data_IF_670283394577
#
_entry.id   IF_670283394577
#
_cell.length_a   1.000
_cell.length_b   1.000
_cell.length_c   1.000
_cell.angle_alpha   90.00
_cell.angle_beta   90.00
_cell.angle_gamma   90.00
#
_symmetry.space_group_name_H-M   'P 1'
#
loop_
_entity.id
_entity.type
_entity.pdbx_description
1 polymer ?
#
# COMPACT_ATOMS: atom_id res chain seq x y z
N UNK A 1 -11.13 -21.24 11.02
CA UNK A 1 -10.05 -21.11 9.67
C UNK A 1 -9.99 -19.37 10.00
N UNK A 2 -8.48 -19.66 9.91
CA UNK A 2 -7.72 -18.37 10.12
C UNK A 2 -7.87 -17.37 9.07
N UNK A 3 -8.89 -16.40 8.96
CA UNK A 3 -8.38 -15.11 8.05
C UNK A 3 -7.74 -14.33 8.69
N UNK A 4 -6.42 -14.31 8.07
CA UNK A 4 -4.96 -13.56 8.60
C UNK A 4 -5.14 -12.82 7.88
N UNK A 5 -6.12 -11.53 8.56
CA UNK A 5 -5.98 -10.58 7.33
C UNK A 5 -4.54 -9.11 7.86
N UNK A 6 -3.97 -10.26 9.00
CA UNK A 6 -2.22 -8.95 9.66
C UNK A 6 -1.48 -9.66 8.19
N UNK A 7 -1.47 -10.56 7.25
CA UNK A 7 -0.74 -10.50 6.07
C UNK A 7 -0.76 -9.76 5.11
N UNK A 8 -0.07 -8.80 4.73
CA UNK A 8 -0.46 -7.76 3.39
C UNK A 8 0.98 -7.94 2.55
N UNK A 9 0.80 -8.94 1.19
CA UNK A 9 2.21 -9.28 0.54
C UNK A 9 2.31 -8.19 -0.06
N UNK A 10 1.59 -7.21 -0.46
CA UNK A 10 1.67 -5.79 -1.00
C UNK A 10 -0.01 -5.16 -1.62
N UNK A 11 0.45 -3.85 -2.08
CA UNK A 11 -0.51 -3.19 -2.49
C UNK A 11 -0.23 -2.78 -4.13
N UNK A 12 -1.77 -2.43 -4.55
CA UNK A 12 -1.58 -2.17 -6.64
C UNK A 12 -2.35 -1.13 -6.33
N UNK A 13 -2.03 -0.60 -7.52
CA UNK A 13 -3.62 0.65 -8.14
C UNK A 13 -4.25 0.23 -9.03
N UNK A 14 -5.58 -0.05 -9.32
CA UNK A 14 -6.46 -0.45 -10.01
C UNK A 14 -5.90 0.09 -11.10
N UNK A 15 -5.23 1.26 -11.45
CA UNK A 15 -4.91 1.69 -12.73
C UNK A 15 -3.68 0.73 -13.56
N UNK A 16 -2.82 0.01 -12.38
CA UNK A 16 -1.72 -1.16 -13.14
C UNK A 16 -2.67 -1.72 -13.73
N UNK A 17 -3.89 -2.39 -14.19
CA UNK A 17 -4.40 -3.55 -14.52
C UNK A 17 -4.55 -3.12 -15.98
N UNK A 18 -5.04 -1.53 -16.26
CA UNK A 18 -5.61 -1.20 -17.85
C UNK A 18 -4.71 -1.58 -18.72
N UNK A 19 -3.07 -2.02 -18.54
CA UNK A 19 -2.35 -2.05 -20.15
C UNK A 19 -2.81 -3.88 -19.99
N UNK A 20 -3.09 -4.37 -18.76
CA UNK A 20 -3.34 -6.28 -19.33
C UNK A 20 -5.22 -6.18 -19.63
N UNK A 21 -5.54 -4.88 -19.77
CA UNK A 21 -6.84 -4.77 -20.10
C UNK A 21 -6.49 -4.61 -21.48
N UNK A 22 -5.95 -3.88 -22.23
CA UNK A 22 -5.59 -3.41 -23.22
C UNK A 22 -4.56 -4.69 -23.88
N UNK A 23 -4.02 -5.40 -23.40
CA UNK A 23 -2.95 -6.12 -24.14
C UNK A 23 -3.26 -7.67 -23.77
N UNK A 24 -4.05 -8.37 -24.67
CA UNK A 24 -4.43 -9.60 -24.61
C UNK A 24 -3.77 -10.60 -24.58
N UNK A 25 -2.72 -10.40 -24.87
CA UNK A 25 -1.00 -11.19 -25.10
C UNK A 25 -0.41 -11.63 -23.79
N UNK A 26 -0.48 -10.64 -22.22
CA UNK A 26 -0.20 -10.70 -21.55
C UNK A 26 -0.61 -11.61 -20.63
N UNK A 27 0.12 -12.93 -19.68
CA UNK A 27 -0.59 -13.27 -19.05
C UNK A 27 -0.71 -12.37 -17.65
N UNK A 28 -2.09 -11.88 -16.85
CA UNK A 28 -1.63 -11.32 -15.67
C UNK A 28 -1.70 -11.89 -14.75
N UNK A 29 -0.65 -10.91 -13.98
CA UNK A 29 -0.04 -11.47 -13.03
C UNK A 29 0.03 -10.72 -11.82
N UNK A 30 -0.83 -10.50 -10.68
CA UNK A 30 -0.75 -10.06 -9.33
C UNK A 30 0.80 -9.45 -9.17
N UNK A 31 1.63 -10.86 -8.99
CA UNK A 31 3.09 -10.44 -8.90
C UNK A 31 3.80 -9.15 -9.08
N UNK A 32 3.40 -9.68 -10.48
CA UNK A 32 4.03 -8.11 -11.17
C UNK A 32 3.53 -6.57 -11.65
N UNK A 33 2.54 -6.78 -10.58
CA UNK A 33 1.90 -5.42 -10.72
C UNK A 33 1.61 -4.47 -8.89
N UNK A 34 2.22 -5.69 -8.56
CA UNK A 34 2.10 -5.44 -6.62
C UNK A 34 3.64 -4.50 -6.15
N UNK A 35 3.15 -3.70 -5.70
CA UNK A 35 4.31 -2.75 -5.33
C UNK A 35 4.47 -3.18 -3.67
N UNK A 36 5.60 -2.94 -3.37
CA UNK A 36 6.15 -2.92 -2.34
C UNK A 36 4.93 -2.54 -1.31
N UNK A 37 4.23 -2.76 0.09
CA UNK A 37 3.95 -1.92 0.86
C UNK A 37 5.06 -1.17 1.53
N UNK A 38 5.32 0.26 2.06
CA UNK A 38 5.81 0.75 3.01
C UNK A 38 4.91 0.51 4.51
N UNK A 39 5.40 -0.05 5.70
CA UNK A 39 5.01 0.05 6.49
C UNK A 39 5.24 1.06 8.01
N UNK A 40 4.41 1.77 8.44
CA UNK A 40 4.56 2.78 9.42
C UNK A 40 3.77 2.33 10.61
N UNK A 41 4.71 2.80 11.79
CA UNK A 41 3.85 2.75 13.13
C UNK A 41 3.21 3.53 13.08
N UNK A 42 2.07 3.05 14.15
CA UNK A 42 1.15 3.81 14.31
C UNK A 42 1.51 5.17 15.10
N UNK A 43 2.60 5.49 16.15
CA UNK A 43 3.20 6.34 16.95
C UNK A 43 4.07 7.44 15.84
N UNK A 44 4.21 7.39 14.97
CA UNK A 44 5.04 8.21 13.41
C UNK A 44 3.67 9.16 13.43
N UNK A 45 4.59 10.58 13.14
CA UNK A 45 3.42 12.02 13.69
C UNK A 45 3.32 11.70 11.81
N UNK A 46 2.18 12.72 12.10
CA UNK A 46 1.31 13.28 10.70
C UNK A 46 2.32 13.93 9.76
N UNK A 47 3.45 15.04 10.50
CA UNK A 47 3.69 15.77 10.04
C UNK A 47 5.03 15.62 8.68
N UNK A 48 5.56 14.38 9.55
CA UNK A 48 6.69 13.72 8.93
C UNK A 48 6.24 12.95 8.05
N UNK A 49 5.31 12.19 8.15
CA UNK A 49 4.66 11.55 6.91
C UNK A 49 3.99 12.52 5.90
N UNK A 50 3.48 13.36 5.95
CA UNK A 50 2.99 14.26 4.96
C UNK A 50 4.49 14.55 4.54
N UNK A 51 6.06 15.15 4.87
CA UNK A 51 6.91 15.36 3.87
C UNK A 51 7.40 13.68 3.13
N UNK A 52 7.62 12.90 4.11
CA UNK A 52 7.92 11.44 2.76
C UNK A 52 7.22 11.42 1.97
N UNK A 53 5.44 11.88 2.21
CA UNK A 53 4.66 11.31 0.89
C UNK A 53 4.88 12.01 -0.13
N UNK A 54 4.94 13.50 0.18
CA UNK A 54 5.32 14.53 -0.78
C UNK A 54 6.64 14.42 -1.55
N UNK A 55 7.76 13.64 -0.80
CA UNK A 55 9.05 13.42 -1.25
C UNK A 55 8.97 12.03 -1.93
N UNK A 56 7.99 11.01 -1.53
CA UNK A 56 8.41 9.66 -1.98
C UNK A 56 6.77 9.33 -2.74
N UNK A 57 6.67 9.09 -4.03
CA UNK A 57 5.03 9.07 -5.04
C UNK A 57 4.84 7.62 -4.22
N UNK A 58 5.72 6.41 -3.84
CA UNK A 58 5.24 5.48 -3.50
C UNK A 58 4.23 5.12 -2.01
N UNK A 59 4.48 6.45 -1.25
CA UNK A 59 4.03 6.08 0.18
C UNK A 59 2.75 6.29 0.17
N UNK A 60 2.10 6.95 -1.04
CA UNK A 60 0.84 7.82 -1.13
C UNK A 60 0.00 5.96 -0.47
N UNK A 61 0.28 4.96 -0.24
CA UNK A 61 -0.21 4.00 -0.01
C UNK A 61 0.52 3.35 1.01
N UNK A 62 0.15 3.17 2.35
CA UNK A 62 0.76 2.97 3.29
C UNK A 62 0.15 1.89 4.55
N UNK A 63 0.79 1.04 4.73
CA UNK A 63 0.19 0.45 6.09
C UNK A 63 0.32 0.59 7.22
N UNK A 64 -0.36 0.99 8.24
CA UNK A 64 -0.68 1.52 9.67
C UNK A 64 -0.32 -0.42 10.32
N UNK A 65 0.94 -0.35 11.28
CA UNK A 65 0.73 -1.38 12.16
C UNK A 65 0.77 -0.95 13.89
N UNK A 66 0.37 -1.68 14.49
CA UNK A 66 0.26 -1.44 16.04
C UNK A 66 1.81 -1.95 16.52
N UNK A 67 1.51 -1.80 17.32
CA UNK A 67 3.47 -2.42 18.51
C UNK A 67 3.62 -3.91 18.75
N UNK A 68 2.30 -4.73 18.16
CA UNK A 68 2.03 -6.12 18.13
C UNK A 68 2.88 -6.70 16.89
N UNK A 69 2.76 -5.54 16.01
CA UNK A 69 2.71 -5.98 14.73
C UNK A 69 1.47 -6.72 13.41
N UNK A 70 0.31 -6.23 14.58
CA UNK A 70 -0.95 -5.81 13.90
C UNK A 70 -1.02 -5.13 13.29
N UNK A 71 -1.57 -5.24 11.40
CA UNK A 71 -2.33 -4.18 10.67
C UNK A 71 -3.35 -4.17 11.39
N UNK A 72 -3.08 -2.18 11.96
CA UNK A 72 -4.51 -1.65 12.30
C UNK A 72 -5.31 -0.88 11.13
N UNK A 73 -4.45 -0.39 10.20
CA UNK A 73 -5.37 -0.67 9.07
C UNK A 73 -4.58 0.92 7.77
N UNK A 74 -4.96 0.92 6.59
CA UNK A 74 -4.05 1.46 5.70
C UNK A 74 -4.25 3.38 5.89
N UNK A 75 -3.52 3.67 5.50
CA UNK A 75 -3.38 5.56 5.82
C UNK A 75 -3.21 5.94 4.06
N UNK A 76 -3.80 6.60 3.53
CA UNK A 76 -3.33 7.38 2.15
C UNK A 76 -3.43 9.16 2.66
N UNK A 77 -2.84 9.96 1.39
CA UNK A 77 -2.27 10.97 1.62
C UNK A 77 -3.78 11.78 1.06
N UNK A 78 -4.68 11.35 0.71
CA UNK A 78 -6.02 12.06 0.94
C UNK A 78 -6.80 11.86 2.12
N UNK A 79 -6.59 11.15 2.93
CA UNK A 79 -7.25 10.91 4.42
C UNK A 79 -6.29 12.36 5.34
N UNK A 80 -5.06 12.66 4.57
CA UNK A 80 -4.96 13.63 6.03
C UNK A 80 -4.77 15.11 5.18
N UNK A 81 -5.18 15.30 4.24
CA UNK A 81 -5.25 16.90 3.02
C UNK A 81 -6.76 16.88 4.18
#
# INVERSE_FOLDING_TARGET
>A
MNEDKDYVDGIFLAKNLLPFMLSYKDLFSISRILMPVLVVPESKRVDLMLKEFRSTCYLIMTIIIDECGGVFGLITIAGIL
#
